data_IF_790896636569
#
_entry.id   IF_790896636569
#
_cell.length_a   1.000
_cell.length_b   1.000
_cell.length_c   1.000
_cell.angle_alpha   90.00
_cell.angle_beta   90.00
_cell.angle_gamma   90.00
#
_symmetry.space_group_name_H-M   'P 1'
#
loop_
_entity.id
_entity.type
_entity.pdbx_description
1 polymer ?
#
# COMPACT_ATOMS: atom_id res chain seq x y z
N UNK A 1 -36.50 -45.45 0.01
CA UNK A 1 -35.12 -44.88 -0.44
C UNK A 1 -35.94 -43.16 -0.83
N UNK A 2 -35.92 -42.85 -0.05
CA UNK A 2 -36.27 -41.31 -0.59
C UNK A 2 -35.67 -40.30 -0.09
N UNK A 3 -34.80 -39.20 -0.72
CA UNK A 3 -34.19 -37.80 -0.44
C UNK A 3 -33.68 -37.11 1.10
N UNK A 4 -32.33 -37.78 0.72
CA UNK A 4 -31.62 -36.57 1.72
C UNK A 4 -31.51 -35.48 0.52
N UNK A 5 -32.28 -34.32 1.11
CA UNK A 5 -31.74 -32.77 0.61
C UNK A 5 -30.83 -32.37 1.66
N UNK A 6 -29.65 -32.04 0.62
CA UNK A 6 -28.57 -31.46 1.73
C UNK A 6 -28.38 -30.03 1.04
N UNK A 7 -29.05 -29.71 1.88
CA UNK A 7 -29.71 -27.86 2.23
C UNK A 7 -28.01 -27.08 2.57
N UNK A 8 -26.90 -28.02 1.38
CA UNK A 8 -25.78 -27.07 1.64
C UNK A 8 -26.05 -25.11 1.40
N UNK A 9 -26.82 -24.66 2.65
CA UNK A 9 -26.39 -23.55 3.13
C UNK A 9 -24.82 -22.92 3.36
N UNK A 10 -24.32 -22.51 2.21
CA UNK A 10 -23.16 -21.76 2.31
C UNK A 10 -23.24 -20.79 2.99
N UNK A 11 -22.76 -20.34 4.24
CA UNK A 11 -23.39 -19.67 5.04
C UNK A 11 -22.21 -18.56 4.29
N UNK A 12 -22.47 -17.30 4.06
CA UNK A 12 -21.32 -16.14 3.96
C UNK A 12 -20.51 -15.71 4.99
N UNK A 13 -19.64 -15.29 4.67
CA UNK A 13 -18.58 -14.06 5.09
C UNK A 13 -17.67 -14.82 6.55
N UNK A 14 -16.57 -15.38 6.53
CA UNK A 14 -15.91 -15.08 7.39
C UNK A 14 -14.76 -14.11 7.05
N UNK A 15 -14.69 -12.90 7.35
CA UNK A 15 -13.56 -11.69 6.95
C UNK A 15 -12.27 -11.75 7.24
N UNK A 16 -11.57 -11.94 6.38
CA UNK A 16 -10.57 -12.34 6.50
C UNK A 16 -10.00 -11.25 6.86
N UNK A 17 -9.61 -10.94 8.47
CA UNK A 17 -9.14 -9.73 9.04
C UNK A 17 -7.40 -9.80 9.51
N UNK A 18 -7.13 -9.64 7.74
CA UNK A 18 -5.49 -9.37 7.95
C UNK A 18 -5.80 -7.85 8.19
N UNK A 19 -6.15 -7.30 8.93
CA UNK A 19 -5.97 -5.66 8.54
C UNK A 19 -4.56 -4.95 8.31
N UNK A 20 -4.81 -5.24 7.09
CA UNK A 20 -3.42 -4.12 6.58
C UNK A 20 -3.84 -3.03 7.09
N UNK A 21 -2.84 -2.57 8.55
CA UNK A 21 -2.65 -1.21 8.97
C UNK A 21 -3.14 -0.54 7.86
N UNK A 22 -3.99 0.98 7.66
CA UNK A 22 -4.81 1.44 6.41
C UNK A 22 -3.59 2.41 6.39
N UNK A 23 -3.12 2.46 5.69
CA UNK A 23 -1.19 3.14 4.49
C UNK A 23 -2.29 3.98 4.28
N UNK A 24 -1.94 5.08 4.39
CA UNK A 24 -2.73 6.62 3.90
C UNK A 24 -2.30 6.30 2.64
N UNK A 25 -3.44 6.18 1.86
CA UNK A 25 -3.21 6.48 0.23
C UNK A 25 -3.18 7.72 -0.37
N UNK A 26 -2.35 8.16 -1.43
CA UNK A 26 -2.06 9.20 -2.23
C UNK A 26 -1.85 8.97 -3.74
N UNK A 27 -3.04 9.06 -4.32
CA UNK A 27 -2.99 9.13 -5.68
C UNK A 27 -2.50 10.25 -6.38
N UNK A 28 -1.13 10.14 -7.10
CA UNK A 28 -0.06 11.10 -7.73
C UNK A 28 -0.61 11.19 -8.68
N UNK A 29 -0.15 12.72 -9.21
CA UNK A 29 -0.61 13.21 -10.98
C UNK A 29 0.90 13.32 -11.23
N UNK A 30 1.64 12.59 -12.09
CA UNK A 30 3.19 12.53 -12.41
C UNK A 30 3.15 13.40 -13.95
N UNK A 31 3.94 14.25 -14.25
CA UNK A 31 4.05 14.82 -15.53
C UNK A 31 4.24 13.15 -16.56
N UNK A 32 4.38 14.04 -18.03
CA UNK A 32 4.90 12.53 -18.77
C UNK A 32 5.93 11.91 -18.71
N UNK A 33 6.13 10.73 -18.60
CA UNK A 33 7.45 10.24 -18.84
C UNK A 33 7.57 9.87 -17.14
N UNK A 34 7.45 10.51 -16.15
CA UNK A 34 8.20 9.79 -14.93
C UNK A 34 7.55 8.95 -13.88
N UNK A 35 6.58 8.23 -14.57
CA UNK A 35 6.22 7.21 -14.53
C UNK A 35 7.08 5.77 -14.59
N UNK A 36 7.41 5.95 -16.00
CA UNK A 36 8.79 5.03 -16.64
C UNK A 36 9.68 5.33 -15.97
N UNK A 37 10.53 6.56 -15.50
CA UNK A 37 11.47 6.76 -14.67
C UNK A 37 11.64 6.06 -13.42
N UNK A 38 10.15 6.22 -12.75
CA UNK A 38 10.31 5.70 -11.15
C UNK A 38 10.38 4.07 -11.66
N UNK A 39 9.56 3.33 -12.66
CA UNK A 39 9.79 1.74 -12.72
C UNK A 39 11.00 1.40 -12.80
N UNK A 40 11.32 2.09 -14.02
CA UNK A 40 13.06 1.47 -13.89
C UNK A 40 14.04 1.84 -12.64
N UNK A 41 14.27 2.49 -11.74
CA UNK A 41 15.00 2.95 -11.05
C UNK A 41 14.41 1.78 -9.87
N UNK A 42 12.97 1.89 -9.81
CA UNK A 42 12.49 1.08 -8.67
C UNK A 42 13.28 -0.31 -8.85
N UNK A 43 13.05 -0.91 -10.32
CA UNK A 43 13.39 -2.43 -10.88
C UNK A 43 15.20 -2.24 -10.40
N UNK A 44 16.08 -0.89 -11.06
CA UNK A 44 17.37 -1.03 -10.81
C UNK A 44 17.92 -1.23 -9.46
N UNK A 45 17.29 -0.58 -8.10
CA UNK A 45 16.78 -0.63 -7.12
C UNK A 45 16.34 -1.82 -6.04
N UNK A 46 15.93 -3.10 -6.55
CA UNK A 46 14.98 -3.93 -6.47
C UNK A 46 14.42 -3.90 -5.42
N UNK A 47 13.31 -2.64 -5.61
CA UNK A 47 12.46 -1.79 -4.55
C UNK A 47 10.96 -1.86 -5.80
N UNK A 48 9.73 -1.96 -4.36
CA UNK A 48 8.50 -1.78 -5.55
C UNK A 48 8.70 -0.08 -5.82
N UNK A 49 7.81 0.34 -6.83
CA UNK A 49 7.43 1.58 -7.30
C UNK A 49 7.32 2.42 -5.77
N UNK A 50 6.60 2.25 -4.88
CA UNK A 50 6.23 2.93 -3.97
C UNK A 50 6.99 2.85 -3.19
N UNK A 51 7.86 1.42 -2.77
CA UNK A 51 9.50 1.92 -1.80
C UNK A 51 10.30 3.08 -2.21
N UNK A 52 10.44 3.10 -4.04
CA UNK A 52 11.38 4.14 -4.24
C UNK A 52 11.35 5.32 -4.41
N UNK A 53 9.36 5.98 -4.55
CA UNK A 53 9.19 7.07 -4.22
C UNK A 53 9.13 7.49 -2.40
N UNK A 54 8.87 6.07 -1.73
CA UNK A 54 9.31 7.06 -0.03
C UNK A 54 10.69 7.11 0.33
N UNK A 55 11.36 5.99 -1.03
CA UNK A 55 13.42 6.33 -0.26
C UNK A 55 13.55 7.62 -0.76
N UNK A 56 12.88 8.20 -1.95
CA UNK A 56 13.24 9.62 -2.64
C UNK A 56 12.43 10.30 -1.63
N UNK A 57 11.36 10.48 -0.60
CA UNK A 57 11.26 11.19 -0.04
C UNK A 57 11.60 11.02 1.70
N UNK A 58 12.48 10.06 1.91
CA UNK A 58 12.82 10.06 3.13
C UNK A 58 14.09 10.73 3.67
N UNK A 59 14.51 11.47 3.39
CA UNK A 59 15.20 12.44 3.67
C UNK A 59 14.63 13.72 3.68
N UNK A 60 13.88 14.15 3.40
CA UNK A 60 12.84 15.48 3.11
C UNK A 60 12.05 15.22 4.64
N UNK A 61 11.53 14.11 4.66
CA UNK A 61 10.04 13.68 5.77
C UNK A 61 11.55 13.46 7.33
N UNK A 62 12.14 12.97 7.39
CA UNK A 62 13.21 12.88 8.05
C UNK A 62 13.84 14.50 8.74
N UNK A 63 14.14 15.51 8.25
CA UNK A 63 14.82 16.43 8.60
C UNK A 63 13.42 17.57 8.79
N UNK A 64 12.44 17.44 7.95
CA UNK A 64 11.13 17.88 8.74
C UNK A 64 11.01 17.96 9.92
N UNK A 65 10.73 16.04 10.34
CA UNK A 65 10.24 15.69 11.71
C UNK A 65 11.43 16.23 13.21
N UNK A 66 12.32 16.06 12.34
CA UNK A 66 13.71 16.85 13.18
C UNK A 66 13.91 17.83 13.74
N UNK A 67 13.26 18.86 12.85
CA UNK A 67 13.08 20.21 12.44
C UNK A 67 12.01 20.99 13.23
N UNK A 68 10.44 19.78 13.27
CA UNK A 68 9.90 20.33 14.34
C UNK A 68 9.54 20.63 15.75
N UNK A 69 9.46 21.28 16.37
CA UNK A 69 10.02 21.77 17.52
C UNK A 69 7.93 20.56 18.36
N UNK A 70 8.31 19.84 19.20
CA UNK A 70 7.73 18.66 19.15
C UNK A 70 6.34 20.01 20.35
N UNK A 71 5.37 19.95 19.74
CA UNK A 71 4.12 20.65 20.31
C UNK A 71 3.81 19.87 21.36
N UNK A 72 4.39 20.17 22.77
CA UNK A 72 3.76 19.73 23.99
C UNK A 72 2.12 20.14 24.55
#
# INVERSE_FOLDING_TARGET
MASLGHDILRTPSQEDPMTRQAQDKFMLRLPDGWREVIKELAQRNRRSMNQEILAALEGQVESEMQNTPQKG
#
